data_IF_762389716921
#
_entry.id   IF_762389716921
#
_cell.length_a   1.000
_cell.length_b   1.000
_cell.length_c   1.000
_cell.angle_alpha   90.00
_cell.angle_beta   90.00
_cell.angle_gamma   90.00
#
_symmetry.space_group_name_H-M   'P 1'
#
loop_
_entity.id
_entity.type
_entity.pdbx_description
1 polymer ?
#
# COMPACT_ATOMS: atom_id res chain seq x y z
N UNK A 1 -36.70 -26.33 1.04
CA UNK A 1 -36.43 -26.28 2.93
C UNK A 1 -34.86 -25.83 2.60
N UNK A 2 -34.51 -24.83 2.66
CA UNK A 2 -33.27 -24.38 2.73
C UNK A 2 -32.99 -23.72 3.86
N UNK A 3 -32.71 -24.55 5.23
CA UNK A 3 -32.54 -24.11 6.19
C UNK A 3 -30.75 -24.44 6.21
N UNK A 4 -29.59 -23.31 5.53
CA UNK A 4 -28.59 -22.82 5.58
C UNK A 4 -28.34 -21.73 7.01
N UNK A 5 -27.48 -22.62 7.90
CA UNK A 5 -27.63 -22.47 9.00
C UNK A 5 -26.46 -20.92 8.72
N UNK A 6 -27.07 -19.44 9.44
CA UNK A 6 -26.19 -18.26 9.45
C UNK A 6 -25.20 -18.17 10.21
N UNK A 7 -24.11 -16.82 10.18
CA UNK A 7 -23.07 -17.19 10.64
C UNK A 7 -23.39 -16.96 12.09
N UNK A 8 -22.62 -17.53 12.74
CA UNK A 8 -22.32 -17.43 14.26
C UNK A 8 -21.33 -16.11 14.15
N UNK A 9 -21.72 -15.71 15.55
CA UNK A 9 -20.37 -14.76 15.91
C UNK A 9 -19.49 -14.67 15.53
N UNK A 10 -18.59 -15.96 15.81
CA UNK A 10 -17.01 -15.91 15.75
C UNK A 10 -16.77 -16.97 14.03
N UNK A 11 -17.79 -17.08 13.65
CA UNK A 11 -17.85 -17.12 12.02
C UNK A 11 -17.63 -16.31 11.15
N UNK A 12 -19.05 -14.91 11.65
CA UNK A 12 -18.91 -13.69 11.19
C UNK A 12 -17.59 -12.73 11.11
N UNK A 13 -17.18 -12.63 12.72
CA UNK A 13 -15.74 -11.74 13.02
C UNK A 13 -14.97 -12.70 11.93
N UNK A 14 -14.82 -14.00 12.13
CA UNK A 14 -13.43 -14.65 11.61
C UNK A 14 -13.39 -13.85 9.70
N UNK A 15 -14.53 -14.10 9.31
CA UNK A 15 -14.66 -13.68 7.63
C UNK A 15 -13.86 -12.85 7.75
N UNK A 16 -14.58 -11.79 8.43
CA UNK A 16 -14.79 -9.86 7.78
C UNK A 16 -13.70 -9.55 8.20
N UNK A 17 -12.55 -10.23 9.89
CA UNK A 17 -11.36 -9.27 9.98
C UNK A 17 -9.98 -10.07 9.44
N UNK A 18 -10.68 -11.32 8.94
CA UNK A 18 -9.28 -11.89 8.21
C UNK A 18 -9.31 -11.28 6.76
N UNK A 19 -10.38 -10.82 6.23
CA UNK A 19 -10.33 -10.37 5.30
C UNK A 19 -10.04 -8.99 4.86
N UNK A 20 -10.46 -8.12 6.38
CA UNK A 20 -9.81 -6.38 6.51
C UNK A 20 -8.32 -6.60 6.60
N UNK A 21 -7.45 -7.84 7.24
CA UNK A 21 -6.20 -8.10 7.61
C UNK A 21 -5.56 -8.51 6.51
N UNK A 22 -6.08 -8.99 5.47
CA UNK A 22 -5.55 -9.61 4.37
C UNK A 22 -5.52 -8.32 3.45
N UNK A 23 -6.61 -7.23 3.63
CA UNK A 23 -7.02 -6.08 2.48
C UNK A 23 -5.33 -5.29 2.80
N UNK A 24 -5.09 -5.05 4.13
CA UNK A 24 -4.34 -4.05 4.91
C UNK A 24 -2.88 -4.85 4.15
N UNK A 25 -2.89 -6.06 4.41
CA UNK A 25 -1.74 -6.85 3.80
C UNK A 25 -0.98 -6.42 2.51
N UNK A 26 -2.34 -6.45 1.52
CA UNK A 26 -2.10 -6.29 0.26
C UNK A 26 -1.96 -5.16 -0.48
N UNK A 27 -2.68 -4.59 0.78
CA UNK A 27 -2.76 -2.72 -0.02
C UNK A 27 -1.48 -2.16 0.47
N UNK A 28 -0.37 -2.66 1.26
CA UNK A 28 0.60 -2.45 2.12
C UNK A 28 0.24 -1.15 3.31
N UNK A 29 -1.41 -1.57 4.23
CA UNK A 29 -1.16 -0.56 4.99
C UNK A 29 -0.66 0.11 6.50
N UNK A 30 -0.28 0.34 6.71
CA UNK A 30 0.29 0.87 7.73
C UNK A 30 -0.66 1.31 9.15
N UNK A 31 -0.24 0.41 9.86
CA UNK A 31 -1.97 0.34 11.03
C UNK A 31 -1.26 1.19 12.02
N UNK A 32 0.42 1.32 12.30
CA UNK A 32 1.09 1.82 13.34
C UNK A 32 0.81 3.63 13.53
N UNK A 33 0.56 3.60 12.58
CA UNK A 33 0.41 5.37 11.53
C UNK A 33 -0.42 6.00 11.91
N UNK A 34 -0.95 7.27 12.25
CA UNK A 34 -1.73 7.96 12.27
C UNK A 34 -3.21 7.06 12.97
N UNK A 35 -4.74 7.96 12.64
CA UNK A 35 -5.61 7.20 12.89
C UNK A 35 -5.42 5.71 12.60
N UNK A 36 -4.52 4.87 11.82
CA UNK A 36 -5.11 3.64 11.27
C UNK A 36 -5.52 2.43 12.07
N UNK A 37 -5.10 2.54 13.41
CA UNK A 37 -5.22 1.61 14.22
C UNK A 37 -6.72 1.54 14.51
N UNK A 38 -6.53 3.39 14.74
CA UNK A 38 -8.45 3.20 15.51
C UNK A 38 -9.53 3.42 14.13
N UNK A 39 -9.22 3.63 12.78
CA UNK A 39 -10.12 2.77 11.98
C UNK A 39 -10.10 1.62 12.01
N UNK A 40 -9.02 0.80 11.56
CA UNK A 40 -9.31 -0.29 11.18
C UNK A 40 -10.03 -0.92 12.62
N UNK A 41 -10.05 -0.78 13.55
CA UNK A 41 -10.75 -0.90 15.18
C UNK A 41 -12.16 -0.32 15.07
N UNK A 42 -12.31 1.03 14.23
CA UNK A 42 -14.02 1.38 14.35
C UNK A 42 -14.21 0.52 13.19
N UNK A 43 -13.87 -0.31 12.19
CA UNK A 43 -14.17 -1.17 11.25
C UNK A 43 -14.54 -2.12 11.63
N UNK A 44 -14.10 -2.98 12.86
CA UNK A 44 -13.90 -4.37 12.96
C UNK A 44 -15.17 -4.49 14.58
N UNK A 45 -15.43 -2.68 14.85
CA UNK A 45 -16.06 -2.33 16.02
C UNK A 45 -18.02 -2.58 14.94
N UNK A 46 -17.92 -2.34 13.99
CA UNK A 46 -18.81 -2.23 13.44
C UNK A 46 -19.47 -3.31 12.78
N UNK A 47 -18.58 -4.34 12.40
CA UNK A 47 -18.41 -5.77 12.11
C UNK A 47 -19.46 -6.27 12.90
N UNK A 48 -18.93 -5.72 14.12
CA UNK A 48 -19.74 -6.32 15.76
C UNK A 48 -20.79 -6.12 15.94
N UNK A 49 -20.96 -4.78 15.39
CA UNK A 49 -22.50 -3.83 15.98
C UNK A 49 -23.18 -4.47 14.91
N UNK A 50 -22.91 -4.99 13.67
CA UNK A 50 -23.63 -5.56 12.53
C UNK A 50 -24.52 -6.83 13.01
N UNK A 51 -23.47 -7.81 13.37
CA UNK A 51 -23.99 -8.68 13.79
C UNK A 51 -25.02 -8.72 14.76
N UNK A 52 -24.17 -8.13 15.87
CA UNK A 52 -25.74 -7.82 16.91
C UNK A 52 -26.76 -7.34 17.01
N UNK A 53 -26.68 -6.17 15.72
CA UNK A 53 -27.77 -5.80 15.53
C UNK A 53 -29.11 -6.54 14.52
N UNK A 54 -28.13 -7.77 13.96
CA UNK A 54 -29.23 -8.76 13.29
C UNK A 54 -29.43 -9.66 14.16
N UNK A 55 -28.50 -10.54 15.24
CA UNK A 55 -29.22 -11.16 16.07
C UNK A 55 -30.06 -10.95 16.96
N UNK A 56 -30.13 -9.99 17.64
CA UNK A 56 -30.67 -9.06 18.29
C UNK A 56 -31.76 -8.65 18.20
N UNK A 57 -31.97 -7.72 17.38
CA UNK A 57 -33.02 -6.77 16.67
C UNK A 57 -34.36 -7.76 15.51
N UNK A 58 -33.00 -8.40 14.63
CA UNK A 58 -33.92 -8.99 13.13
C UNK A 58 -34.33 -10.42 14.24
N UNK A 59 -33.85 -10.76 15.11
CA UNK A 59 -34.01 -12.20 15.62
C UNK A 59 -33.60 -13.67 14.59
N UNK A 60 -32.56 -13.35 13.83
CA UNK A 60 -32.12 -14.17 12.78
C UNK A 60 -30.24 -14.32 13.15
N UNK A 61 -29.54 -15.51 12.08
CA UNK A 61 -28.70 -15.17 12.03
C UNK A 61 -28.26 -14.39 10.56
N UNK A 62 -27.04 -13.58 10.83
CA UNK A 62 -26.68 -13.14 9.18
C UNK A 62 -26.49 -14.24 8.34
N UNK A 63 -26.73 -13.63 7.04
CA UNK A 63 -26.38 -14.20 5.75
C UNK A 63 -25.79 -14.17 4.53
N UNK A 64 -25.65 -14.38 3.73
CA UNK A 64 -24.26 -14.18 3.06
C UNK A 64 -24.80 -12.74 1.97
N UNK A 65 -26.05 -12.22 1.78
CA UNK A 65 -26.16 -11.29 1.88
C UNK A 65 -25.93 -9.72 2.70
N UNK A 66 -26.03 -10.37 4.15
CA UNK A 66 -25.84 -9.43 5.09
C UNK A 66 -24.15 -9.10 4.94
N UNK A 67 -22.84 -10.47 4.93
CA UNK A 67 -21.70 -10.62 4.92
C UNK A 67 -21.33 -9.78 3.12
N UNK A 68 -22.39 -9.79 2.07
CA UNK A 68 -21.89 -8.81 1.21
C UNK A 68 -22.38 -7.50 1.44
N UNK A 69 -22.94 -7.12 2.25
CA UNK A 69 -23.62 -5.58 2.69
C UNK A 69 -21.96 -5.39 3.72
N UNK A 70 -21.40 -5.75 4.46
CA UNK A 70 -20.27 -5.58 4.97
C UNK A 70 -19.08 -5.61 4.54
N UNK A 71 -18.79 -6.02 3.29
CA UNK A 71 -17.77 -5.77 2.78
C UNK A 71 -17.99 -5.16 1.36
N UNK A 72 -19.06 -4.45 0.97
CA UNK A 72 -19.83 -2.92 0.44
C UNK A 72 -18.73 -2.35 1.43
N UNK A 73 -19.22 -2.04 2.89
CA UNK A 73 -19.04 -0.94 3.93
C UNK A 73 -17.05 -1.22 3.61
N UNK A 74 -16.59 -2.20 3.42
CA UNK A 74 -15.23 -2.38 3.94
C UNK A 74 -15.09 -1.46 2.66
N UNK A 75 -15.17 -2.28 1.90
CA UNK A 75 -14.59 -1.23 -0.09
C UNK A 75 -14.89 0.06 0.29
N UNK A 76 -16.40 0.66 0.70
CA UNK A 76 -16.25 2.09 0.86
C UNK A 76 -15.09 2.53 1.99
N UNK A 77 -14.80 1.69 3.05
CA UNK A 77 -13.60 2.49 3.65
C UNK A 77 -12.21 2.22 3.71
N UNK A 78 -12.00 1.40 2.47
CA UNK A 78 -10.78 1.31 1.73
C UNK A 78 -9.95 2.69 1.63
N UNK A 79 -11.05 3.91 0.75
CA UNK A 79 -10.08 4.75 0.52
C UNK A 79 -9.59 5.41 1.48
N UNK A 80 -10.03 5.68 2.82
CA UNK A 80 -10.31 6.24 4.42
C UNK A 80 -8.87 5.54 4.76
N UNK A 81 -8.53 4.44 4.58
CA UNK A 81 -7.65 3.51 5.29
C UNK A 81 -6.32 3.63 4.18
N UNK A 82 -6.18 3.55 2.86
CA UNK A 82 -5.56 3.67 2.18
C UNK A 82 -5.05 5.82 2.15
N UNK A 83 -6.14 6.73 2.14
CA UNK A 83 -5.68 8.21 2.48
C UNK A 83 -4.74 8.25 3.81
N UNK A 84 -5.21 7.27 4.94
CA UNK A 84 -4.71 7.36 6.15
C UNK A 84 -3.34 7.05 5.62
N UNK A 85 -2.92 6.78 4.68
CA UNK A 85 -1.28 6.51 4.03
C UNK A 85 -0.49 8.43 4.43
N UNK A 86 0.45 8.84 4.91
CA UNK A 86 1.32 9.46 4.45
C UNK A 86 1.96 9.38 2.88
N UNK A 87 2.20 10.60 2.07
CA UNK A 87 2.08 10.80 0.55
C UNK A 87 3.56 10.38 0.51
N UNK A 88 4.31 9.83 1.14
CA UNK A 88 5.69 8.83 1.18
C UNK A 88 5.85 7.52 0.58
N UNK A 89 4.79 7.50 0.91
CA UNK A 89 5.08 5.68 0.14
C UNK A 89 4.81 4.88 -0.81
N UNK A 90 3.32 6.36 -1.32
CA UNK A 90 2.86 6.70 -3.04
C UNK A 90 4.17 7.11 -3.86
N UNK A 91 4.55 8.09 -2.95
CA UNK A 91 6.01 8.11 -3.53
C UNK A 91 7.15 7.47 -3.64
N UNK A 92 7.36 6.30 -2.86
CA UNK A 92 8.42 5.49 -2.67
C UNK A 92 7.82 4.33 -4.28
N UNK A 93 6.59 4.30 -4.59
CA UNK A 93 6.36 3.26 -5.44
C UNK A 93 6.20 4.20 -7.22
N UNK A 94 6.50 5.36 -6.92
CA UNK A 94 6.08 6.33 -7.89
C UNK A 94 8.15 6.83 -8.31
N UNK A 95 8.89 6.65 -6.96
CA UNK A 95 10.16 6.85 -7.20
C UNK A 95 10.48 5.53 -7.81
N UNK A 96 10.04 4.18 -7.74
CA UNK A 96 10.36 2.95 -8.39
C UNK A 96 9.89 2.94 -9.85
N UNK A 97 9.14 3.48 -10.21
CA UNK A 97 8.33 3.66 -11.50
C UNK A 97 9.25 4.66 -12.20
N UNK A 98 10.07 5.69 -11.55
CA UNK A 98 11.28 6.60 -12.37
C UNK A 98 12.24 5.58 -12.42
N UNK A 99 12.66 4.94 -11.87
CA UNK A 99 13.68 4.33 -11.35
C UNK A 99 13.54 3.18 -12.75
N UNK A 100 12.65 2.76 -12.96
CA UNK A 100 12.44 1.36 -14.02
C UNK A 100 12.57 2.14 -15.33
N UNK A 101 11.78 3.13 -15.42
CA UNK A 101 12.23 3.88 -16.71
C UNK A 101 13.57 4.13 -17.25
N UNK A 102 14.12 4.47 -16.11
CA UNK A 102 15.37 5.14 -16.67
C UNK A 102 16.57 3.75 -16.59
N UNK A 103 16.38 2.77 -15.81
CA UNK A 103 17.10 1.44 -16.26
C UNK A 103 16.49 0.68 -17.50
N UNK A 104 15.42 1.33 -18.17
CA UNK A 104 15.06 0.55 -19.52
C UNK A 104 15.74 1.08 -20.55
N UNK A 105 16.27 2.16 -20.57
CA UNK A 105 17.88 2.66 -21.29
C UNK A 105 19.28 1.70 -20.89
N UNK A 106 19.07 0.82 -19.95
CA UNK A 106 20.34 0.18 -19.89
C UNK A 106 20.22 -1.36 -19.74
N UNK A 107 21.44 -1.99 -20.04
CA UNK A 107 21.30 -3.86 -19.99
C UNK A 107 21.47 -4.33 -18.68
N UNK A 108 20.84 -4.91 -17.67
CA UNK A 108 21.15 -6.00 -16.74
C UNK A 108 20.87 -7.19 -16.42
N UNK A 109 21.32 -8.07 -15.97
CA UNK A 109 20.20 -9.58 -15.93
C UNK A 109 19.12 -9.52 -15.07
N UNK A 110 17.81 -9.81 -15.39
CA UNK A 110 16.71 -9.82 -14.35
C UNK A 110 17.23 -10.02 -13.49
N UNK A 111 17.79 -11.14 -12.55
CA UNK A 111 17.94 -10.89 -11.42
C UNK A 111 18.64 -10.42 -10.41
N UNK A 112 19.58 -9.36 -11.31
CA UNK A 112 20.17 -7.60 -10.77
C UNK A 112 19.29 -6.75 -10.71
N UNK A 113 18.17 -6.37 -11.87
CA UNK A 113 17.23 -5.87 -12.01
C UNK A 113 16.01 -5.69 -10.71
N UNK A 114 15.70 -6.94 -10.78
CA UNK A 114 14.67 -6.75 -9.56
C UNK A 114 15.71 -6.50 -8.21
N UNK A 115 17.01 -7.13 -7.96
CA UNK A 115 17.36 -6.92 -6.79
C UNK A 115 17.16 -4.93 -6.55
N UNK A 116 18.06 -4.44 -7.57
CA UNK A 116 18.21 -2.73 -7.93
C UNK A 116 16.92 -2.36 -7.62
N UNK A 117 15.56 -3.05 -7.79
CA UNK A 117 14.35 -2.10 -7.84
C UNK A 117 13.60 -2.46 -6.54
N UNK A 118 14.18 -3.31 -5.95
CA UNK A 118 13.65 -3.60 -4.46
C UNK A 118 14.83 -3.18 -3.57
N UNK A 119 16.03 -2.74 -4.24
CA UNK A 119 16.69 -1.96 -3.01
C UNK A 119 16.04 -0.76 -2.99
N UNK A 120 15.61 0.37 -4.06
CA UNK A 120 14.98 1.77 -4.59
C UNK A 120 14.29 1.75 -3.62
N UNK A 121 13.44 0.78 -3.98
CA UNK A 121 11.87 0.74 -3.20
C UNK A 121 11.90 1.35 -1.84
N UNK A 122 12.80 0.47 -1.05
CA UNK A 122 13.32 0.05 0.43
C UNK A 122 13.85 1.82 0.96
N UNK A 123 14.74 2.09 0.09
CA UNK A 123 15.55 3.38 0.26
C UNK A 123 13.87 4.43 -0.01
N UNK A 124 13.84 4.54 -1.10
CA UNK A 124 12.52 5.78 -1.01
C UNK A 124 11.37 5.83 0.21
N UNK A 125 10.92 4.11 0.78
CA UNK A 125 10.23 4.33 1.85
C UNK A 125 11.48 4.87 2.74
N UNK A 126 12.29 4.48 3.34
CA UNK A 126 13.21 5.08 4.33
C UNK A 126 13.43 6.47 3.96
N UNK A 127 13.77 7.14 2.91
CA UNK A 127 13.75 8.72 2.55
C UNK A 127 12.92 9.49 3.26
N UNK A 128 11.57 9.17 2.23
CA UNK A 128 10.39 9.75 2.72
C UNK A 128 9.80 9.63 4.15
N UNK A 129 10.09 8.69 4.93
CA UNK A 129 9.48 8.43 5.84
C UNK A 129 10.64 9.27 6.93
N UNK A 130 11.61 9.80 6.59
CA UNK A 130 12.68 10.78 7.10
C UNK A 130 12.61 11.73 6.75
N UNK A 131 12.08 12.22 5.70
CA UNK A 131 11.80 13.25 4.98
C UNK A 131 11.36 15.07 6.01
N UNK A 132 12.03 15.69 6.56
CA UNK A 132 11.58 16.45 7.78
C UNK A 132 11.48 18.11 6.75
N UNK A 133 11.01 17.64 5.28
CA UNK A 133 11.19 18.94 4.58
C UNK A 133 9.23 19.34 4.44
N UNK A 134 8.67 18.80 4.90
CA UNK A 134 7.10 18.66 4.34
C UNK A 134 6.45 20.22 4.77
N UNK A 135 7.02 20.97 5.68
CA UNK A 135 6.81 22.18 5.63
C UNK A 135 7.50 23.20 4.80
N UNK A 136 8.13 23.08 4.17
CA UNK A 136 8.69 24.02 3.20
C UNK A 136 8.23 23.74 2.03
N UNK A 137 7.48 23.00 1.99
CA UNK A 137 6.69 23.03 0.96
C UNK A 137 5.05 23.29 0.06
N UNK A 138 4.65 23.61 1.47
CA UNK A 138 3.42 23.96 2.02
C UNK A 138 2.70 25.03 0.56
N UNK A 139 3.95 26.20 0.00
CA UNK A 139 2.74 26.82 -1.06
C UNK A 139 3.03 25.80 -2.57
N UNK A 140 3.45 24.77 -2.60
CA UNK A 140 3.73 23.92 -3.97
C UNK A 140 2.14 22.64 -3.58
N UNK A 141 1.76 22.70 -5.23
CA UNK A 141 0.66 21.67 -5.72
C UNK A 141 1.70 20.35 -4.92
N UNK A 142 0.46 19.21 -4.58
CA UNK A 142 0.93 18.18 -4.77
C UNK A 142 1.89 17.24 -5.52
N UNK A 143 1.56 17.36 -6.74
CA UNK A 143 1.99 16.79 -8.25
C UNK A 143 3.02 17.32 -8.00
N UNK A 144 3.63 18.35 -8.25
CA UNK A 144 4.96 19.34 -8.31
C UNK A 144 5.82 18.91 -6.95
N UNK A 145 5.12 18.71 -5.97
CA UNK A 145 6.41 18.18 -4.44
C UNK A 145 6.77 16.69 -4.85
N UNK A 146 5.72 16.17 -5.49
CA UNK A 146 6.21 14.57 -5.85
C UNK A 146 6.83 14.38 -7.05
N UNK A 147 7.14 14.91 -7.82
CA UNK A 147 7.97 15.19 -9.21
C UNK A 147 9.48 15.83 -8.79
N UNK A 148 9.39 17.06 -8.22
CA UNK A 148 10.70 17.69 -7.46
C UNK A 148 11.20 17.01 -6.82
N UNK A 149 10.58 16.42 -5.33
CA UNK A 149 11.27 15.25 -4.57
C UNK A 149 11.71 14.18 -4.89
N UNK A 150 10.83 13.20 -5.91
CA UNK A 150 11.51 12.39 -6.80
C UNK A 150 12.50 12.38 -7.76
N UNK A 151 13.02 13.61 -8.08
CA UNK A 151 14.23 13.83 -8.63
C UNK A 151 15.67 14.00 -7.87
N UNK A 152 14.95 14.56 -6.87
CA UNK A 152 15.75 14.57 -5.53
C UNK A 152 16.43 13.88 -5.42
N UNK A 153 15.62 12.90 -4.63
CA UNK A 153 15.88 11.05 -4.32
C UNK A 153 16.62 10.37 -5.41
N UNK A 154 16.36 10.08 -6.50
CA UNK A 154 16.61 9.79 -7.98
C UNK A 154 18.36 10.32 -8.43
N UNK A 155 18.48 11.51 -7.93
CA UNK A 155 19.59 12.40 -8.34
C UNK A 155 20.96 11.90 -7.41
N UNK A 156 20.17 11.54 -5.53
CA UNK A 156 20.90 11.26 -4.38
C UNK A 156 21.15 10.38 -4.86
N UNK A 157 20.38 9.55 -4.98
CA UNK A 157 20.92 7.98 -5.42
C UNK A 157 22.12 7.14 -6.55
N UNK A 158 21.80 7.67 -7.15
CA UNK A 158 23.14 8.06 -8.58
C UNK A 158 24.25 8.33 -8.13
N UNK A 159 24.62 9.90 -7.55
CA UNK A 159 25.86 10.09 -7.38
C UNK A 159 26.01 9.40 -5.66
N UNK A 160 25.69 9.35 -4.80
CA UNK A 160 25.99 8.56 -3.49
C UNK A 160 26.32 6.97 -4.09
N UNK A 161 25.24 6.14 -4.92
CA UNK A 161 25.84 4.59 -5.06
C UNK A 161 26.38 4.71 -6.75
N UNK A 162 27.35 5.19 -7.22
CA UNK A 162 27.66 5.38 -8.25
C UNK A 162 28.31 3.54 -9.27
N UNK A 163 29.31 3.45 -7.50
CA UNK A 163 29.53 2.25 -8.39
C UNK A 163 28.59 0.88 -7.53
N UNK A 164 27.26 0.84 -7.60
CA UNK A 164 26.75 -0.13 -6.92
C UNK A 164 25.51 -0.76 -8.29
N UNK A 165 25.51 0.42 -9.33
CA UNK A 165 24.92 0.37 -10.39
C UNK A 165 25.83 -0.20 -11.77
N UNK A 166 27.31 0.34 -11.45
CA UNK A 166 28.41 -0.29 -12.76
C UNK A 166 28.76 -1.12 -12.72
N UNK A 167 28.72 -2.44 -11.88
CA UNK A 167 28.81 -3.54 -12.16
C UNK A 167 28.09 -4.78 -12.74
N UNK A 168 26.47 -4.39 -12.66
CA UNK A 168 25.67 -4.68 -13.04
C UNK A 168 25.03 -4.49 -14.31
N UNK A 169 25.45 -2.96 -14.77
CA UNK A 169 25.25 -2.58 -16.10
C UNK A 169 26.22 -3.22 -17.02
N UNK A 170 25.65 -4.53 -18.06
CA UNK A 170 26.11 -4.33 -19.33
C UNK A 170 26.43 -3.72 -19.86
N UNK A 171 27.77 -3.99 -20.44
CA UNK A 171 28.02 -2.58 -21.51
C UNK A 171 27.49 -3.13 -23.03
N UNK A 172 26.66 -2.21 -23.52
CA UNK A 172 25.48 -2.78 -24.82
C UNK A 172 26.63 -3.24 -25.86
N UNK A 173 26.44 -4.53 -26.10
CA UNK A 173 26.58 -5.03 -27.07
C UNK A 173 26.62 -4.37 -28.20
N UNK A 174 27.12 -3.67 -29.16
CA UNK A 174 26.38 -3.25 -30.06
C UNK A 174 26.00 -4.64 -30.60
N UNK A 175 25.18 -4.75 -31.36
CA UNK A 175 24.36 -5.56 -31.90
C UNK A 175 24.70 -4.99 -33.49
N UNK A 176 25.74 -4.57 -34.40
CA UNK A 176 26.09 -4.84 -35.30
C UNK A 176 26.78 -5.76 -36.27
N UNK A 177 26.13 -6.84 -36.31
CA UNK A 177 26.23 -8.12 -37.01
C UNK A 177 25.00 -8.34 -37.34
#
# INVERSE_FOLDING_TARGET
MIDTEGYSYVAWLGLLTETLITTIKDEKIDLSYGDNQLLKKQITDHFSSTWERIHFFEQRLPNTDDLSTELEYLAAQLPTLKAGHRQEYLMADEHVTHVEEWLANKHFIKGDYDFIIGREHFMAEKFFLEDDMYDEYMAMDAADYVRLRLQTIFKRFLRDYPAYYKPYEQKGVNQNV
#
